data_IF_196232629169
#
_entry.id   IF_196232629169
#
_cell.length_a   1.000
_cell.length_b   1.000
_cell.length_c   1.000
_cell.angle_alpha   90.00
_cell.angle_beta   90.00
_cell.angle_gamma   90.00
#
_symmetry.space_group_name_H-M   'P 1'
#
loop_
_entity.id
_entity.type
_entity.pdbx_description
1 polymer ?
#
# COMPACT_ATOMS: atom_id res chain seq x y z
N UNK A 1 19.26 2.61 -24.23
CA UNK A 1 19.01 3.54 -25.58
C UNK A 1 17.61 4.13 -25.68
N UNK A 2 17.22 4.88 -25.49
CA UNK A 2 15.87 5.23 -26.21
C UNK A 2 16.01 5.38 -27.18
N UNK A 3 14.58 4.27 -28.20
CA UNK A 3 14.68 5.04 -29.82
C UNK A 3 12.78 4.87 -29.50
N UNK A 4 12.58 5.87 -29.11
CA UNK A 4 10.76 6.67 -29.10
C UNK A 4 10.57 6.85 -30.64
N UNK A 5 10.25 6.34 -31.44
CA UNK A 5 9.31 6.90 -32.91
C UNK A 5 8.30 7.48 -32.42
N UNK A 6 8.43 8.81 -32.51
CA UNK A 6 7.14 9.31 -32.99
C UNK A 6 7.64 10.66 -34.00
N UNK A 7 6.90 10.90 -34.96
CA UNK A 7 6.36 12.19 -36.16
C UNK A 7 6.39 13.42 -35.38
N UNK A 8 7.62 14.43 -35.14
CA UNK A 8 7.14 15.92 -34.92
C UNK A 8 7.63 15.55 -32.98
N UNK A 9 8.10 16.52 -32.32
CA UNK A 9 9.18 17.84 -32.27
C UNK A 9 9.55 18.52 -31.18
N UNK A 10 10.07 17.86 -30.68
CA UNK A 10 11.61 18.07 -29.01
C UNK A 10 10.99 19.30 -28.10
N UNK A 11 9.66 19.44 -28.19
CA UNK A 11 9.33 20.33 -26.16
C UNK A 11 7.85 19.66 -25.28
N UNK A 12 6.46 18.75 -26.09
CA UNK A 12 5.96 18.13 -25.67
C UNK A 12 5.97 16.91 -24.51
N UNK A 13 6.97 16.15 -25.10
CA UNK A 13 7.26 15.06 -23.98
C UNK A 13 7.17 15.31 -22.80
N UNK A 14 8.31 15.91 -22.71
CA UNK A 14 9.05 16.77 -21.03
C UNK A 14 7.20 17.56 -20.47
N UNK A 15 6.85 18.28 -21.02
CA UNK A 15 5.37 18.74 -20.30
C UNK A 15 4.83 17.84 -20.30
N UNK A 16 4.17 16.72 -20.98
CA UNK A 16 3.41 15.52 -20.50
C UNK A 16 3.93 14.88 -19.77
N UNK A 17 5.30 14.52 -19.84
CA UNK A 17 6.02 13.76 -18.74
C UNK A 17 5.79 14.16 -17.51
N UNK A 18 6.33 15.91 -17.29
CA UNK A 18 6.70 16.63 -15.96
C UNK A 18 5.06 16.60 -14.98
N UNK A 19 3.80 16.64 -16.69
CA UNK A 19 2.48 16.89 -16.34
C UNK A 19 1.79 15.40 -15.40
N UNK A 20 2.71 14.27 -15.89
CA UNK A 20 2.18 12.98 -15.43
C UNK A 20 2.71 12.58 -14.14
N UNK A 21 4.46 13.13 -13.80
CA UNK A 21 4.80 13.11 -12.77
C UNK A 21 4.27 14.09 -11.82
N UNK A 22 3.79 15.51 -12.40
CA UNK A 22 3.09 16.05 -11.34
C UNK A 22 1.85 15.04 -10.71
N UNK A 23 0.99 14.56 -11.87
CA UNK A 23 0.13 13.91 -11.47
C UNK A 23 0.26 12.49 -10.32
N UNK A 24 1.42 12.12 -10.38
CA UNK A 24 1.73 10.76 -9.96
C UNK A 24 2.39 11.09 -8.76
N UNK A 25 3.01 12.47 -8.71
CA UNK A 25 3.73 13.12 -7.57
C UNK A 25 3.98 14.22 -7.52
N UNK A 26 3.31 15.10 -6.93
CA UNK A 26 2.94 16.69 -7.25
C UNK A 26 4.22 17.40 -6.47
N UNK A 27 5.06 16.49 -5.56
CA UNK A 27 6.62 17.25 -5.37
C UNK A 27 7.42 16.95 -6.35
N UNK A 28 7.46 15.86 -7.38
CA UNK A 28 8.36 15.55 -8.51
C UNK A 28 9.13 17.28 -9.03
N UNK A 29 10.27 16.85 -8.86
CA UNK A 29 11.00 18.08 -9.93
C UNK A 29 10.59 18.17 -11.55
N UNK A 30 10.53 19.17 -11.98
CA UNK A 30 10.41 19.59 -13.47
C UNK A 30 11.71 19.12 -13.88
N UNK A 31 11.33 18.20 -15.56
CA UNK A 31 12.29 18.16 -16.14
C UNK A 31 12.21 19.41 -17.36
N UNK A 32 13.73 19.46 -18.25
CA UNK A 32 13.34 20.71 -19.27
C UNK A 32 13.21 20.14 -20.78
N UNK A 33 12.59 20.69 -21.89
CA UNK A 33 11.81 20.44 -22.62
C UNK A 33 12.50 18.86 -23.86
N UNK A 34 11.43 18.18 -24.61
CA UNK A 34 11.29 17.60 -25.87
C UNK A 34 9.95 17.22 -26.27
N UNK A 35 8.93 17.35 -26.80
CA UNK A 35 7.89 17.31 -28.32
C UNK A 35 8.25 16.13 -28.73
N UNK A 36 7.12 15.13 -28.93
CA UNK A 36 5.97 15.21 -29.25
C UNK A 36 5.44 13.78 -28.80
N UNK A 37 4.28 13.34 -28.82
CA UNK A 37 3.46 11.91 -28.78
C UNK A 37 2.93 11.70 -27.53
N UNK A 38 1.74 10.97 -28.18
CA UNK A 38 0.58 11.07 -27.13
C UNK A 38 0.97 9.67 -25.86
N UNK A 39 0.78 9.99 -24.45
CA UNK A 39 1.67 8.89 -23.70
C UNK A 39 0.28 8.01 -23.52
N UNK A 40 -0.62 8.29 -23.49
CA UNK A 40 -1.67 8.02 -22.51
C UNK A 40 -2.11 6.26 -23.35
N UNK A 41 -1.94 6.03 -24.65
CA UNK A 41 -1.97 4.69 -24.85
C UNK A 41 -1.01 3.76 -24.59
N UNK A 42 0.33 3.74 -24.46
CA UNK A 42 1.37 3.30 -24.08
C UNK A 42 1.52 3.05 -22.69
N UNK A 43 1.02 3.52 -21.90
CA UNK A 43 0.58 3.63 -20.19
C UNK A 43 -0.09 2.30 -20.12
N UNK A 44 -1.03 2.17 -20.79
CA UNK A 44 -2.39 1.32 -20.33
C UNK A 44 -1.55 -0.12 -21.17
N UNK A 45 -1.46 0.20 -22.52
CA UNK A 45 -0.75 -0.88 -23.06
C UNK A 45 0.47 -1.91 -21.46
N UNK A 46 1.29 -0.77 -21.49
CA UNK A 46 2.36 -1.41 -20.23
C UNK A 46 1.71 -1.68 -19.09
N UNK A 47 0.74 -0.90 -18.52
CA UNK A 47 -0.04 -1.68 -17.15
C UNK A 47 -0.90 -3.00 -17.77
N UNK A 48 -1.31 -2.94 -19.29
CA UNK A 48 -2.48 -3.89 -18.75
C UNK A 48 -1.95 -5.26 -19.06
N UNK A 49 -0.65 -5.80 -18.93
CA UNK A 49 0.53 -6.54 -18.85
C UNK A 49 0.48 -7.22 -17.75
N UNK A 50 -0.64 -6.71 -16.67
CA UNK A 50 -0.04 -6.82 -15.38
C UNK A 50 0.27 -6.43 -14.50
N UNK A 51 -0.65 -5.61 -13.25
CA UNK A 51 -0.16 -4.63 -12.25
C UNK A 51 0.95 -5.51 -11.40
N UNK A 52 1.60 -6.23 -11.83
CA UNK A 52 2.87 -7.11 -11.03
C UNK A 52 4.04 -5.28 -11.02
N UNK A 53 4.94 -5.64 -9.66
CA UNK A 53 5.85 -4.89 -9.64
C UNK A 53 6.62 -5.35 -10.65
N UNK A 54 7.72 -4.78 -10.84
CA UNK A 54 8.48 -4.85 -11.92
C UNK A 54 9.45 -5.87 -11.15
N UNK A 55 10.12 -6.92 -12.10
CA UNK A 55 11.18 -7.74 -11.83
C UNK A 55 12.06 -7.27 -11.97
N UNK A 56 13.48 -7.73 -11.09
CA UNK A 56 14.76 -7.50 -10.66
C UNK A 56 15.55 -7.14 -12.54
N UNK A 57 15.96 -5.82 -12.64
CA UNK A 57 16.21 -5.70 -13.99
C UNK A 57 17.18 -6.34 -14.40
N UNK A 58 16.86 -7.02 -15.78
CA UNK A 58 18.06 -7.89 -16.61
C UNK A 58 17.83 -8.09 -18.05
N UNK A 59 18.72 -7.29 -18.81
CA UNK A 59 18.03 -6.76 -20.12
C UNK A 59 17.59 -7.66 -21.21
N UNK A 60 18.03 -8.99 -20.61
CA UNK A 60 18.24 -10.13 -21.78
C UNK A 60 16.49 -11.22 -21.39
N UNK A 61 15.87 -10.33 -20.42
CA UNK A 61 14.57 -11.17 -20.00
C UNK A 61 13.22 -10.01 -19.35
N UNK A 62 12.26 -10.86 -20.30
CA UNK A 62 11.14 -9.96 -20.19
C UNK A 62 10.82 -9.39 -18.35
N UNK A 63 10.08 -8.48 -18.40
CA UNK A 63 9.59 -7.70 -19.68
C UNK A 63 10.47 -6.28 -20.05
N UNK A 64 12.08 -6.71 -19.40
CA UNK A 64 12.85 -5.55 -20.19
C UNK A 64 13.12 -5.73 -21.46
N UNK A 65 13.04 -6.72 -22.33
CA UNK A 65 13.36 -7.09 -23.55
C UNK A 65 12.37 -6.18 -24.46
N UNK A 66 11.30 -5.71 -24.41
CA UNK A 66 10.31 -4.65 -24.55
C UNK A 66 10.72 -3.67 -24.93
N UNK A 67 10.12 -3.10 -26.32
CA UNK A 67 11.20 -1.67 -26.54
C UNK A 67 10.77 -0.04 -25.86
N UNK A 68 9.59 -0.48 -24.92
CA UNK A 68 9.54 0.42 -24.36
C UNK A 68 9.38 0.65 -22.67
N UNK A 69 9.91 -0.98 -22.00
CA UNK A 69 10.18 -0.92 -20.77
C UNK A 69 11.63 -0.57 -20.01
N UNK A 70 12.80 -0.32 -20.74
CA UNK A 70 13.54 0.10 -19.96
C UNK A 70 13.20 1.86 -20.08
N UNK A 71 13.27 2.63 -21.28
CA UNK A 71 12.57 4.03 -21.30
C UNK A 71 11.60 4.03 -20.16
N UNK A 72 10.31 3.48 -19.88
CA UNK A 72 9.45 3.90 -18.97
C UNK A 72 10.04 3.27 -17.64
N UNK A 73 10.87 2.62 -17.18
CA UNK A 73 11.15 2.90 -15.65
C UNK A 73 12.40 3.58 -15.27
N UNK A 74 13.23 3.66 -17.04
CA UNK A 74 13.82 4.80 -16.44
C UNK A 74 13.62 6.29 -15.86
N UNK A 75 12.00 6.52 -16.49
CA UNK A 75 11.37 7.92 -16.20
C UNK A 75 11.14 8.30 -14.65
N UNK A 76 10.80 6.49 -14.11
CA UNK A 76 10.06 6.65 -12.91
C UNK A 76 11.41 6.23 -11.70
N UNK A 77 12.67 6.75 -11.74
CA UNK A 77 13.65 6.94 -10.93
C UNK A 77 13.11 7.49 -9.93
N UNK A 78 13.50 6.94 -8.48
CA UNK A 78 13.35 7.76 -7.69
C UNK A 78 14.29 8.93 -7.10
N UNK A 79 15.64 8.24 -7.84
CA UNK A 79 16.86 9.52 -6.92
C UNK A 79 16.54 10.47 -8.04
N UNK A 80 17.17 11.70 -8.14
CA UNK A 80 17.63 12.50 -8.70
C UNK A 80 18.63 12.46 -10.07
N UNK A 81 17.95 12.68 -11.26
CA UNK A 81 18.91 12.02 -12.23
C UNK A 81 19.14 13.50 -13.41
N UNK A 82 20.45 13.30 -13.87
CA UNK A 82 20.69 14.47 -14.10
C UNK A 82 19.71 13.59 -16.48
N UNK A 83 19.15 14.50 -16.91
CA UNK A 83 19.32 13.91 -18.47
C UNK A 83 19.70 14.77 -19.34
N UNK A 84 20.33 14.44 -20.32
CA UNK A 84 21.06 14.71 -21.64
C UNK A 84 20.48 13.74 -23.06
N UNK A 85 19.13 14.64 -23.54
CA UNK A 85 18.83 14.45 -24.68
C UNK A 85 19.17 15.55 -25.65
N UNK A 86 19.04 14.53 -27.05
CA UNK A 86 19.75 15.19 -28.17
C UNK A 86 18.86 13.99 -29.36
N UNK A 87 19.68 15.09 -30.64
CA UNK A 87 19.20 14.22 -31.85
C UNK A 87 20.19 13.99 -32.38
N UNK A 88 20.34 12.55 -33.12
CA UNK A 88 21.84 12.48 -33.60
C UNK A 88 21.78 12.46 -35.25
N UNK A 89 23.27 13.35 -35.57
CA UNK A 89 23.28 14.04 -36.93
C UNK A 89 23.77 12.77 -37.58
N UNK A 90 22.46 12.57 -38.67
CA UNK A 90 22.54 11.68 -39.70
C UNK A 90 22.18 10.19 -39.35
N UNK A 91 21.14 10.02 -39.01
CA UNK A 91 19.77 9.31 -38.86
C UNK A 91 18.63 9.99 -39.05
N UNK A 92 17.62 9.20 -39.32
CA UNK A 92 16.78 9.88 -39.29
C UNK A 92 15.86 10.94 -38.60
N UNK A 93 15.67 11.93 -38.90
CA UNK A 93 15.08 13.07 -38.12
C UNK A 93 14.51 13.11 -37.10
N UNK A 94 14.18 12.15 -36.82
CA UNK A 94 12.82 11.62 -35.90
C UNK A 94 13.08 10.95 -34.40
N UNK A 95 14.27 10.47 -34.76
CA UNK A 95 15.03 10.12 -33.62
C UNK A 95 15.62 11.15 -32.04
N UNK A 96 15.25 11.26 -30.97
CA UNK A 96 15.27 11.04 -29.80
C UNK A 96 16.31 10.32 -28.86
N UNK A 97 17.49 10.57 -28.40
CA UNK A 97 18.53 10.09 -27.47
C UNK A 97 18.40 10.43 -26.51
N UNK A 98 18.24 9.93 -25.23
CA UNK A 98 18.10 10.66 -23.91
C UNK A 98 19.29 9.48 -23.17
N UNK A 99 20.02 10.15 -22.39
CA UNK A 99 21.00 9.49 -21.26
C UNK A 99 20.43 10.11 -19.77
N UNK A 100 20.99 9.11 -19.07
CA UNK A 100 20.59 9.42 -17.31
C UNK A 100 21.90 9.51 -16.94
N UNK A 101 22.24 10.73 -15.59
CA UNK A 101 22.92 10.54 -14.91
C UNK A 101 22.84 10.86 -13.25
N UNK A 102 23.55 9.92 -12.46
CA UNK A 102 23.82 8.52 -12.56
C UNK A 102 22.49 7.72 -13.11
N UNK A 103 22.80 6.35 -13.69
CA UNK A 103 21.89 5.14 -13.88
C UNK A 103 20.93 4.63 -12.93
N UNK A 104 19.97 4.96 -12.48
CA UNK A 104 18.56 4.21 -11.79
C UNK A 104 18.57 3.02 -12.21
N UNK A 105 18.68 2.50 -13.50
CA UNK A 105 18.93 0.92 -13.60
C UNK A 105 20.33 0.87 -13.22
N UNK A 106 20.07 -0.62 -12.79
CA UNK A 106 21.37 -1.62 -12.13
C UNK A 106 20.94 -2.95 -12.12
N UNK A 107 21.81 -3.70 -13.40
CA UNK A 107 21.30 -5.11 -13.27
C UNK A 107 21.54 -5.87 -11.86
N UNK A 108 20.89 -6.49 -11.59
CA UNK A 108 20.37 -7.63 -10.20
C UNK A 108 19.60 -6.44 -9.61
N UNK A 109 18.89 -5.42 -10.17
CA UNK A 109 18.13 -4.29 -9.05
C UNK A 109 16.81 -4.30 -9.65
N UNK A 110 15.74 -3.81 -8.71
CA UNK A 110 14.62 -3.18 -9.19
C UNK A 110 14.83 -2.34 -9.72
N UNK A 111 14.21 -1.51 -10.76
CA UNK A 111 14.67 -0.30 -11.51
C UNK A 111 14.08 1.03 -11.08
N UNK A 112 12.21 0.72 -10.06
CA UNK A 112 11.87 1.32 -9.68
C UNK A 112 11.48 0.72 -7.91
N UNK A 113 11.30 1.89 -7.25
CA UNK A 113 10.93 1.68 -5.74
C UNK A 113 9.29 1.04 -6.14
N UNK A 114 8.83 0.16 -5.05
CA UNK A 114 7.63 -0.09 -4.77
C UNK A 114 7.03 0.93 -4.56
N UNK A 115 7.18 2.28 -4.12
CA UNK A 115 6.13 3.08 -3.67
C UNK A 115 6.00 4.29 -4.83
N UNK A 116 7.37 4.18 -6.32
CA UNK A 116 6.93 4.63 -6.87
C UNK A 116 6.37 3.84 -8.12
N UNK A 117 6.06 2.83 -8.20
CA UNK A 117 5.57 2.10 -8.88
C UNK A 117 3.70 2.01 -8.51
N UNK A 118 3.73 2.14 -7.38
CA UNK A 118 1.91 2.18 -6.56
C UNK A 118 1.86 3.37 -7.03
N UNK A 119 2.46 4.65 -7.30
CA UNK A 119 1.70 6.14 -7.74
C UNK A 119 1.78 5.68 -9.01
N UNK A 120 2.29 4.71 -10.00
CA UNK A 120 2.42 4.59 -11.24
C UNK A 120 0.84 3.73 -11.44
N UNK A 121 0.60 2.70 -10.41
CA UNK A 121 -0.65 2.06 -10.38
C UNK A 121 -2.04 2.53 -10.32
N UNK A 122 -1.30 3.90 -8.90
CA UNK A 122 -2.86 4.63 -8.80
C UNK A 122 -3.36 5.67 -9.72
N UNK A 123 -2.30 6.37 -10.49
CA UNK A 123 -2.69 7.00 -11.96
C UNK A 123 -3.45 6.14 -12.82
N UNK A 124 -3.43 5.16 -13.11
CA UNK A 124 -3.92 3.93 -13.80
C UNK A 124 -5.27 3.54 -13.02
N UNK A 125 -5.98 3.88 -11.83
CA UNK A 125 -6.79 3.52 -10.98
C UNK A 125 -7.18 1.40 -10.07
N UNK A 126 -5.60 1.40 -10.78
CA UNK A 126 -5.91 0.24 -10.52
C UNK A 126 -5.43 -0.58 -8.77
N UNK A 127 -4.90 0.86 -8.33
CA UNK A 127 -4.73 0.57 -7.00
C UNK A 127 -5.33 1.85 -6.15
N UNK A 128 -5.59 1.92 -4.62
CA UNK A 128 -6.15 2.94 -4.24
C UNK A 128 -4.82 3.71 -3.79
N UNK A 129 -5.49 5.39 -4.01
CA UNK A 129 -4.72 6.47 -3.38
C UNK A 129 -4.07 6.23 -1.88
N UNK A 130 -2.78 6.55 -1.63
CA UNK A 130 -2.44 5.96 -0.27
C UNK A 130 -2.45 7.30 0.30
N UNK A 131 -2.93 7.55 1.24
CA UNK A 131 -3.05 9.33 2.48
C UNK A 131 -2.39 8.04 3.73
N UNK A 132 -1.12 8.54 4.45
CA UNK A 132 -0.12 8.57 5.81
C UNK A 132 -1.67 9.11 6.15
N UNK A 133 -2.46 8.40 7.45
CA UNK A 133 -3.09 9.51 8.37
C UNK A 133 -2.50 10.71 9.38
N UNK A 134 -1.80 11.53 8.43
CA UNK A 134 -0.52 12.73 9.31
C UNK A 134 -0.53 13.16 10.60
N UNK A 135 -0.89 13.95 11.31
CA UNK A 135 -1.24 14.47 12.56
C UNK A 135 -1.85 14.01 13.07
N UNK A 136 -3.03 13.36 12.53
CA UNK A 136 -4.74 12.95 12.49
C UNK A 136 -4.38 11.09 13.01
N UNK A 137 -2.89 10.49 12.88
CA UNK A 137 -3.09 9.36 13.29
C UNK A 137 -3.25 9.76 14.77
N UNK A 138 -3.47 10.13 15.53
CA UNK A 138 -3.83 10.39 16.82
C UNK A 138 -5.07 10.05 17.18
N UNK A 139 -6.24 10.58 16.02
CA UNK A 139 -7.23 10.47 16.64
C UNK A 139 -7.85 8.90 16.75
N UNK A 140 -7.57 8.06 15.72
CA UNK A 140 -7.86 6.68 15.71
C UNK A 140 -6.70 5.72 16.26
N UNK A 141 -5.86 6.06 16.62
CA UNK A 141 -4.94 5.59 18.08
C UNK A 141 -5.68 6.52 18.80
N UNK A 142 -6.63 7.25 19.47
CA UNK A 142 -6.76 7.60 20.62
C UNK A 142 -8.25 7.21 20.83
N UNK A 143 -9.47 6.93 19.58
CA UNK A 143 -10.06 5.80 19.57
C UNK A 143 -9.96 4.58 19.98
N UNK A 144 -8.98 4.13 19.34
CA UNK A 144 -8.51 2.46 19.91
C UNK A 144 -8.23 2.51 21.14
N UNK A 145 -7.51 3.27 21.81
CA UNK A 145 -6.69 3.55 22.76
C UNK A 145 -7.74 3.98 23.91
N UNK A 146 -9.19 4.73 23.58
CA UNK A 146 -10.45 5.04 24.55
C UNK A 146 -11.19 3.29 24.78
N UNK A 147 -10.96 2.47 23.64
CA UNK A 147 -11.67 1.36 24.09
C UNK A 147 -10.70 0.39 24.93
N UNK A 148 -9.47 0.31 24.13
CA UNK A 148 -8.42 -0.62 25.25
C UNK A 148 -8.16 -0.25 26.63
N UNK A 149 -8.29 1.19 27.14
CA UNK A 149 -7.82 1.78 28.37
C UNK A 149 -9.59 1.86 29.15
N UNK A 150 -10.76 1.58 28.50
CA UNK A 150 -11.77 1.47 29.24
C UNK A 150 -12.16 0.58 30.57
N UNK A 151 -12.70 1.49 31.75
CA UNK A 151 -12.40 0.76 32.86
C UNK A 151 -13.36 -0.95 33.00
N UNK A 152 -12.05 -1.71 34.00
CA UNK A 152 -12.57 -2.93 33.28
C UNK A 152 -11.70 -4.10 32.68
N UNK A 153 -11.58 -3.32 31.36
CA UNK A 153 -9.97 -3.89 30.51
C UNK A 153 -8.70 -3.95 30.73
N UNK A 154 -8.48 -2.39 31.27
CA UNK A 154 -6.94 -2.33 31.92
C UNK A 154 -6.02 -2.56 30.58
N UNK A 155 -6.16 -2.88 29.55
CA UNK A 155 -4.96 -2.96 28.31
C UNK A 155 -4.15 -1.99 28.00
N UNK A 156 -2.88 -2.32 27.99
CA UNK A 156 -1.96 -1.16 27.66
C UNK A 156 -2.42 -0.54 26.59
N UNK A 157 -1.93 0.94 26.50
CA UNK A 157 -2.34 1.77 24.80
C UNK A 157 -1.30 1.12 23.99
N UNK A 158 -2.05 1.36 22.94
CA UNK A 158 -1.29 1.82 21.91
C UNK A 158 -0.18 2.70 21.38
N UNK A 159 0.89 2.52 20.79
CA UNK A 159 1.50 3.82 20.98
C UNK A 159 1.80 3.86 18.87
N UNK A 160 2.01 5.20 18.80
CA UNK A 160 2.32 5.93 17.67
C UNK A 160 3.84 5.18 16.90
N UNK A 161 3.78 5.13 15.28
CA UNK A 161 4.92 4.66 15.05
C UNK A 161 6.41 5.40 15.70
N UNK A 162 7.33 4.78 15.95
CA UNK A 162 8.94 5.26 16.61
C UNK A 162 9.34 6.19 15.16
N UNK A 163 9.35 7.01 14.87
CA UNK A 163 10.80 7.53 13.57
C UNK A 163 11.77 7.53 14.07
N UNK A 164 12.46 6.38 13.64
CA UNK A 164 13.74 5.85 13.68
C UNK A 164 14.76 6.32 12.87
N UNK A 165 16.38 6.91 12.84
CA UNK A 165 16.97 7.61 11.92
C UNK A 165 17.19 6.62 10.91
N UNK A 166 17.22 5.26 11.21
CA UNK A 166 16.91 3.87 9.44
C UNK A 166 16.05 4.12 9.18
N UNK A 167 14.73 4.47 9.50
CA UNK A 167 13.66 4.95 8.64
C UNK A 167 13.51 5.95 7.54
N UNK A 168 14.93 7.46 8.15
CA UNK A 168 14.87 8.54 7.49
C UNK A 168 16.56 7.84 6.36
N UNK A 169 16.69 6.87 6.53
CA UNK A 169 18.05 6.71 5.78
C UNK A 169 17.07 5.39 4.55
N UNK A 170 15.99 4.84 5.21
CA UNK A 170 15.56 3.78 3.66
C UNK A 170 15.50 4.59 2.50
N UNK A 171 15.21 5.86 2.85
CA UNK A 171 14.28 6.54 1.65
C UNK A 171 15.52 6.31 1.03
N UNK A 172 17.01 5.82 1.03
CA UNK A 172 18.22 5.69 -0.04
C UNK A 172 18.27 3.86 -0.47
N UNK A 173 17.25 3.22 0.11
CA UNK A 173 17.81 1.55 -0.41
C UNK A 173 16.46 1.31 -0.44
N UNK A 174 16.24 0.45 -1.85
CA UNK A 174 15.16 0.38 -2.80
C UNK A 174 14.59 -0.90 -1.84
N UNK A 175 14.81 -1.40 -0.72
CA UNK A 175 14.31 -2.35 0.10
C UNK A 175 13.02 -1.88 0.88
N UNK A 176 11.82 -2.11 -0.13
CA UNK A 176 10.62 -1.86 0.81
C UNK A 176 10.49 -2.72 2.05
N UNK A 177 10.12 -2.09 3.42
CA UNK A 177 9.67 -3.38 4.42
C UNK A 177 8.61 -4.21 4.13
N UNK A 178 8.55 -5.30 5.00
CA UNK A 178 7.29 -5.85 4.86
C UNK A 178 5.87 -5.32 5.02
N UNK A 179 6.02 -4.26 5.80
CA UNK A 179 4.54 -3.50 5.81
C UNK A 179 4.04 -2.66 4.80
N UNK A 180 5.20 -1.59 3.82
CA UNK A 180 4.80 -1.31 3.17
C UNK A 180 4.81 -2.08 1.38
N UNK A 181 5.51 -2.99 1.33
CA UNK A 181 5.24 -4.32 0.64
C UNK A 181 3.46 -4.68 0.43
N UNK A 182 3.03 -4.99 1.65
CA UNK A 182 1.64 -5.26 2.06
C UNK A 182 1.23 -4.12 1.74
N UNK A 183 0.85 -3.19 1.59
CA UNK A 183 0.52 -1.15 1.50
C UNK A 183 0.63 -1.20 0.07
N UNK A 184 1.64 -1.21 -0.02
CA UNK A 184 1.51 -1.39 -1.71
C UNK A 184 1.17 -2.04 -2.85
N UNK A 185 0.62 -3.17 -2.13
CA UNK A 185 -0.06 -4.55 -2.86
C UNK A 185 -1.28 -4.28 -3.07
N UNK A 186 -2.07 -3.70 -1.71
CA UNK A 186 -3.44 -3.53 -2.05
C UNK A 186 -3.79 -3.03 -3.60
N UNK A 187 -5.23 -3.76 -3.69
CA UNK A 187 -5.72 -3.14 -4.67
C UNK A 187 -7.44 -2.87 -4.64
N UNK A 188 -7.81 -2.13 -5.46
CA UNK A 188 -9.52 -1.58 -4.94
C UNK A 188 -10.01 -2.68 -5.32
N UNK A 189 -10.10 -4.32 -6.16
CA UNK A 189 -10.92 -4.51 -5.53
C UNK A 189 -10.75 -6.16 -4.53
N UNK A 190 -9.68 -5.64 -3.99
CA UNK A 190 -9.32 -6.12 -1.97
C UNK A 190 -10.36 -5.87 -1.31
N UNK A 191 -10.23 -4.32 -1.54
CA UNK A 191 -11.04 -3.25 -0.67
C UNK A 191 -12.63 -3.62 -0.92
N UNK A 192 -12.91 -3.12 -2.34
CA UNK A 192 -14.12 -3.47 -2.59
C UNK A 192 -15.00 -4.46 -2.19
N UNK A 193 -14.63 -5.90 -2.04
CA UNK A 193 -14.45 -7.03 -1.55
C UNK A 193 -14.33 -7.58 0.00
N UNK A 194 -14.02 -6.27 0.79
CA UNK A 194 -13.59 -6.91 1.71
C UNK A 194 -12.48 -8.47 1.62
N UNK A 195 -11.68 -8.49 1.02
CA UNK A 195 -11.04 -9.59 0.93
C UNK A 195 -9.81 -9.80 1.55
N UNK A 196 -8.97 -8.28 1.62
CA UNK A 196 -7.79 -8.22 2.45
C UNK A 196 -7.10 -9.24 3.73
N UNK A 197 -6.50 -9.81 3.36
CA UNK A 197 -6.21 -10.79 4.45
C UNK A 197 -5.38 -10.30 5.29
N UNK A 198 -5.39 -10.19 6.84
CA UNK A 198 -5.02 -10.23 8.07
C UNK A 198 -3.66 -10.36 8.38
N UNK A 199 -3.01 -11.18 7.80
CA UNK A 199 -1.55 -11.76 7.25
C UNK A 199 -1.19 -11.04 6.65
N UNK A 200 -0.75 -10.30 5.84
CA UNK A 200 -0.72 -9.92 4.80
C UNK A 200 0.87 -9.33 4.37
N UNK A 201 1.82 -9.58 6.16
CA UNK A 201 2.47 -8.65 6.09
C UNK A 201 3.55 -9.56 7.46
N UNK A 202 4.71 -9.82 6.88
CA UNK A 202 5.91 -10.37 7.73
C UNK A 202 6.07 -9.17 9.34
N UNK A 203 5.01 -9.99 10.27
CA UNK A 203 5.57 -9.20 11.55
C UNK A 203 4.56 -8.61 12.10
N UNK A 204 3.63 -8.00 11.04
CA UNK A 204 2.05 -6.70 11.60
C UNK A 204 1.01 -8.03 11.14
N UNK A 205 0.16 -7.29 11.59
CA UNK A 205 -1.49 -7.69 11.49
C UNK A 205 -1.77 -6.18 10.62
N UNK A 206 -3.00 -6.78 9.59
CA UNK A 206 -3.29 -5.15 8.93
C UNK A 206 -5.17 -5.96 9.31
N UNK A 207 -5.01 -4.67 9.97
CA UNK A 207 -7.06 -4.79 10.59
C UNK A 207 -7.33 -3.24 9.55
N UNK A 208 -8.97 -3.36 8.78
CA UNK A 208 -9.38 -2.41 8.14
C UNK A 208 -10.80 -1.85 8.31
N UNK A 209 -11.13 -0.61 7.98
CA UNK A 209 -12.93 -0.44 8.21
C UNK A 209 -12.84 0.63 6.56
N UNK A 210 -14.10 -0.62 5.55
CA UNK A 210 -14.58 0.49 4.42
C UNK A 210 -15.90 1.19 4.92
N UNK A 211 -15.87 2.62 3.62
CA UNK A 211 -16.89 2.77 4.00
C UNK A 211 -17.30 3.05 2.08
N UNK A 212 -18.87 2.71 1.83
CA UNK A 212 -18.92 2.56 0.73
C UNK A 212 -18.98 4.44 0.37
N UNK A 213 -18.18 4.45 -1.14
CA UNK A 213 -18.11 5.44 -2.06
C UNK A 213 -16.57 6.15 -1.46
N UNK A 214 -16.25 7.29 -1.70
CA UNK A 214 -14.46 8.32 -1.98
C UNK A 214 -14.22 8.42 -0.77
N UNK A 215 -15.04 8.76 0.51
CA UNK A 215 -14.38 8.91 1.54
C UNK A 215 -14.19 7.78 2.74
N UNK A 216 -13.05 8.13 2.98
CA UNK A 216 -12.53 7.13 4.27
C UNK A 216 -13.62 7.08 5.79
N UNK A 217 -13.30 5.94 6.18
CA UNK A 217 -14.22 6.24 7.60
C UNK A 217 -13.48 7.11 8.77
N UNK A 218 -14.34 7.52 9.37
CA UNK A 218 -13.85 8.67 10.77
C UNK A 218 -13.05 7.64 12.01
N UNK A 219 -12.24 8.19 12.16
CA UNK A 219 -11.66 7.17 13.64
C UNK A 219 -13.09 6.32 14.31
N UNK A 220 -14.17 6.93 14.68
CA UNK A 220 -14.98 6.83 15.53
C UNK A 220 -15.86 5.84 14.60
N UNK A 221 -16.00 5.82 13.32
CA UNK A 221 -16.57 4.78 12.23
C UNK A 221 -15.95 3.54 12.38
N UNK A 222 -14.53 3.75 12.13
CA UNK A 222 -13.55 2.77 12.23
C UNK A 222 -13.70 1.77 13.61
N UNK A 223 -13.78 2.36 14.60
CA UNK A 223 -13.64 1.52 15.75
C UNK A 223 -15.12 0.64 16.22
N UNK A 224 -16.19 1.53 15.71
CA UNK A 224 -17.60 0.72 15.90
C UNK A 224 -17.66 -0.03 15.09
N UNK A 225 -17.05 0.22 13.55
CA UNK A 225 -17.26 -1.21 12.40
C UNK A 225 -16.48 -2.38 13.52
N UNK A 226 -15.31 -2.02 14.15
CA UNK A 226 -14.14 -3.17 14.95
C UNK A 226 -14.97 -3.63 16.07
N UNK A 227 -15.76 -2.72 16.58
CA UNK A 227 -16.43 -3.38 17.55
C UNK A 227 -17.10 -4.04 17.45
N UNK A 228 -18.02 -3.89 16.14
CA UNK A 228 -19.19 -5.03 15.65
C UNK A 228 -18.81 -6.49 15.99
N UNK A 229 -17.45 -6.32 15.61
CA UNK A 229 -16.86 -7.94 15.51
C UNK A 229 -17.15 -8.36 17.19
N UNK A 230 -17.44 -7.76 18.13
CA UNK A 230 -17.55 -8.76 19.23
C UNK A 230 -19.03 -9.37 19.27
N UNK A 231 -20.18 -8.69 18.56
CA UNK A 231 -21.22 -9.02 18.43
C UNK A 231 -21.25 -10.49 17.78
N UNK A 232 -20.02 -10.50 16.43
CA UNK A 232 -19.97 -11.76 15.87
C UNK A 232 -19.19 -13.15 16.51
N UNK A 233 -18.23 -12.55 17.47
CA UNK A 233 -17.44 -13.33 18.12
C UNK A 233 -18.14 -14.18 19.19
N UNK A 234 -19.19 -13.63 20.09
CA UNK A 234 -19.89 -13.91 21.22
C UNK A 234 -19.19 -13.67 22.47
N UNK A 235 -20.27 -14.07 23.39
CA UNK A 235 -19.47 -13.95 24.54
C UNK A 235 -18.29 -14.98 25.32
N UNK A 236 -18.43 -16.54 24.32
CA UNK A 236 -17.77 -17.75 23.99
C UNK A 236 -16.35 -17.20 24.20
N UNK A 237 -15.34 -17.91 24.42
CA UNK A 237 -13.98 -17.86 24.67
C UNK A 237 -13.40 -18.07 23.10
N UNK A 238 -13.15 -16.80 22.07
CA UNK A 238 -12.78 -16.63 20.79
C UNK A 238 -11.78 -18.01 20.43
N UNK A 239 -12.49 -18.54 19.43
CA UNK A 239 -11.59 -19.43 18.61
C UNK A 239 -9.75 -19.25 18.23
N UNK A 240 -9.24 -20.21 18.70
CA UNK A 240 -7.80 -19.88 17.72
C UNK A 240 -8.01 -19.37 16.78
N UNK A 241 -7.08 -18.50 15.77
CA UNK A 241 -6.99 -18.18 14.82
C UNK A 241 -6.52 -19.18 13.68
N UNK A 242 -6.96 -19.59 12.48
CA UNK A 242 -7.11 -20.62 11.74
C UNK A 242 -6.79 -19.90 10.55
N UNK A 243 -5.21 -19.92 9.47
CA UNK A 243 -5.36 -19.92 7.81
C UNK A 243 -6.39 -20.83 7.28
N UNK A 244 -7.08 -19.73 6.38
CA UNK A 244 -8.46 -20.71 5.63
C UNK A 244 -7.39 -22.08 5.00
N UNK A 245 -7.86 -23.40 5.50
CA UNK A 245 -7.90 -24.05 4.97
C UNK A 245 -9.30 -24.59 3.84
N UNK A 246 -9.10 -25.38 2.89
CA UNK A 246 -10.15 -25.37 2.34
C UNK A 246 -11.61 -26.27 2.12
N UNK A 247 -11.69 -26.67 3.50
CA UNK A 247 -12.52 -27.29 4.33
C UNK A 247 -13.45 -26.32 4.83
N UNK A 248 -14.93 -26.76 4.34
CA UNK A 248 -16.08 -26.11 5.18
C UNK A 248 -16.16 -27.27 6.35
N UNK A 249 -16.10 -26.54 7.38
CA UNK A 249 -16.74 -26.81 9.16
C UNK A 249 -17.79 -25.88 9.26
N UNK A 250 -19.06 -26.31 9.34
CA UNK A 250 -20.28 -26.22 10.44
C UNK A 250 -19.82 -25.64 11.46
N UNK A 251 -19.40 -24.08 12.03
CA UNK A 251 -19.19 -23.50 13.42
C UNK A 251 -18.28 -22.18 12.98
N UNK A 252 -18.27 -21.29 14.37
CA UNK A 252 -17.24 -20.88 13.82
C UNK A 252 -16.46 -21.49 14.92
N UNK A 253 -15.28 -21.49 13.44
CA UNK A 253 -14.21 -21.40 13.66
C UNK A 253 -12.79 -20.17 13.70
N UNK A 254 -11.68 -20.71 13.61
CA UNK A 254 -10.91 -19.75 13.36
C UNK A 254 -10.57 -18.74 11.83
N UNK A 255 -11.52 -19.28 10.74
CA UNK A 255 -11.50 -18.56 9.93
C UNK A 255 -12.41 -17.14 10.21
N UNK A 256 -13.31 -17.22 11.29
CA UNK A 256 -14.27 -16.31 11.60
C UNK A 256 -13.19 -14.63 11.30
N UNK A 257 -11.73 -14.14 11.74
CA UNK A 257 -10.80 -13.50 11.65
C UNK A 257 -10.70 -13.11 10.35
N UNK A 258 -11.52 -13.62 8.52
CA UNK A 258 -11.06 -13.19 7.83
C UNK A 258 -12.47 -11.80 7.21
N UNK A 259 -13.36 -12.48 8.39
CA UNK A 259 -14.80 -10.76 8.39
C UNK A 259 -13.42 -9.41 9.35
N UNK A 260 -13.30 -8.89 8.59
CA UNK A 260 -12.80 -7.63 9.10
C UNK A 260 -12.92 -6.72 10.05
N UNK A 261 -14.65 -6.67 10.28
CA UNK A 261 -14.66 -6.07 11.61
C UNK A 261 -14.24 -7.11 12.95
N UNK A 262 -14.43 -8.62 12.53
CA UNK A 262 -13.70 -9.33 13.91
C UNK A 262 -12.22 -9.80 14.08
N UNK A 263 -11.20 -9.11 12.85
CA UNK A 263 -10.14 -9.11 12.70
C UNK A 263 -9.46 -8.04 13.79
N UNK A 264 -10.34 -7.03 13.07
CA UNK A 264 -10.30 -5.57 13.98
C UNK A 264 -10.90 -5.26 15.86
N UNK A 265 -11.66 -6.29 15.47
CA UNK A 265 -12.27 -6.38 17.17
C UNK A 265 -11.13 -7.12 17.95
N UNK A 266 -10.59 -8.13 17.25
CA UNK A 266 -9.43 -9.44 18.08
C UNK A 266 -8.12 -8.33 18.11
N UNK A 267 -8.04 -7.81 17.30
CA UNK A 267 -6.46 -7.00 17.04
C UNK A 267 -6.12 -5.96 18.04
N UNK A 268 -7.54 -5.12 18.24
CA UNK A 268 -7.88 -4.07 19.24
C UNK A 268 -7.98 -4.82 20.59
N UNK A 269 -8.33 -5.82 21.08
CA UNK A 269 -8.09 -6.77 22.09
C UNK A 269 -7.32 -7.15 22.92
N UNK A 270 -5.95 -7.18 22.12
CA UNK A 270 -4.90 -8.26 22.10
C UNK A 270 -4.16 -7.24 23.74
N UNK A 271 -3.84 -8.55 24.29
CA UNK A 271 -2.77 -8.12 25.85
C UNK A 271 -1.84 -6.83 25.87
N UNK A 272 -1.00 -7.08 24.38
CA UNK A 272 0.61 -6.20 24.74
C UNK A 272 0.00 -4.33 23.26
N UNK A 273 0.84 -4.34 23.99
CA UNK A 273 1.07 -2.55 23.12
C UNK A 273 1.25 -2.90 21.79
N UNK A 274 1.29 -2.65 20.93
CA UNK A 274 1.51 -2.75 19.66
C UNK A 274 1.81 -0.96 18.88
N UNK A 275 2.55 -1.40 18.22
CA UNK A 275 2.60 0.12 17.32
C UNK A 275 1.68 0.40 16.11
N UNK A 276 1.15 1.47 16.23
CA UNK A 276 -0.69 1.47 15.06
C UNK A 276 0.15 2.12 13.52
N UNK A 277 0.13 1.98 12.96
CA UNK A 277 0.16 2.89 11.55
C UNK A 277 -0.72 2.86 10.75
N UNK A 278 -1.56 3.73 10.41
CA UNK A 278 -2.82 3.75 9.49
C UNK A 278 -2.81 4.53 8.26
N UNK A 279 -3.53 4.24 7.21
CA UNK A 279 -3.49 4.82 6.18
C UNK A 279 -4.87 5.14 5.32
N UNK A 280 -5.57 6.02 4.68
CA UNK A 280 -6.60 6.22 4.46
C UNK A 280 -6.62 5.83 2.99
N UNK A 281 -7.13 5.13 2.03
CA UNK A 281 -7.21 4.16 0.77
C UNK A 281 -8.41 4.66 0.17
N UNK A 282 -8.24 5.65 -0.67
CA UNK A 282 -9.08 6.57 -1.67
C UNK A 282 -8.86 5.99 -3.06
N UNK A 283 -9.79 6.60 -3.97
CA UNK A 283 -9.69 6.36 -5.53
C UNK A 283 -9.99 5.15 -5.84
N UNK A 284 -10.55 4.42 -5.01
CA UNK A 284 -12.10 3.04 -5.67
C UNK A 284 -13.22 3.72 -5.45
N UNK A 285 -13.59 2.47 -5.95
CA UNK A 285 -15.26 2.43 -5.59
C UNK A 285 -15.66 2.47 -4.31
N UNK A 286 -14.99 1.98 -3.31
CA UNK A 286 -15.28 2.18 -1.74
C UNK A 286 -13.46 2.81 -0.76
N UNK A 287 -14.07 4.02 0.04
CA UNK A 287 -12.99 4.29 1.14
C UNK A 287 -12.38 3.24 2.06
N UNK A 288 -11.09 3.44 2.45
CA UNK A 288 -10.66 2.83 3.95
C UNK A 288 -10.04 3.09 4.36
N UNK A 289 -9.65 2.82 5.26
CA UNK A 289 -9.08 3.27 6.77
C UNK A 289 -8.37 1.80 7.13
N UNK A 290 -6.88 1.73 6.60
CA UNK A 290 -5.74 0.51 6.54
C UNK A 290 -5.18 0.74 7.91
N UNK A 291 -4.54 -0.07 9.05
CA UNK A 291 -4.22 0.31 9.83
C UNK A 291 -3.29 -1.52 10.03
N UNK A 292 -1.94 -1.25 9.77
CA UNK A 292 -0.85 -2.08 10.32
C UNK A 292 -0.36 -1.84 12.01
N UNK A 293 -0.62 -3.30 12.99
CA UNK A 293 -0.20 -3.20 13.78
C UNK A 293 1.19 -4.33 13.84
N UNK A 294 2.14 -3.47 14.77
CA UNK A 294 3.45 -4.32 14.49
C UNK A 294 3.05 -4.97 15.69
N UNK A 295 3.67 -6.42 15.14
CA UNK A 295 3.45 -7.57 16.00
C UNK A 295 2.45 -8.47 15.29
N UNK A 296 2.25 -9.38 15.13
CA UNK A 296 1.01 -10.28 14.84
C UNK A 296 0.28 -10.26 15.95
N UNK A 297 -0.99 -10.20 15.60
CA UNK A 297 -2.09 -10.45 16.65
C UNK A 297 -2.67 -11.76 16.08
N UNK A 298 -2.97 -12.15 14.98
CA UNK A 298 -3.67 -13.23 14.56
C UNK A 298 -2.94 -14.29 14.37
N UNK A 299 -2.14 -14.84 14.83
CA UNK A 299 -1.27 -16.03 14.95
C UNK A 299 -2.12 -17.81 14.86
N UNK A 300 -1.51 -18.22 13.52
CA UNK A 300 -1.81 -19.46 13.54
C UNK A 300 -1.70 -20.60 14.74
N UNK A 301 -3.20 -20.89 15.21
CA UNK A 301 -3.39 -22.29 16.18
C UNK A 301 -3.06 -21.31 17.74
N UNK A 302 -3.29 -20.11 17.21
CA UNK A 302 -3.01 -18.98 19.19
C UNK A 302 -4.64 -18.30 19.06
N UNK A 303 -5.44 -18.46 20.12
CA UNK A 303 -5.94 -17.33 20.52
C UNK A 303 -5.67 -15.73 20.36
N UNK A 304 -6.06 -15.02 19.97
CA UNK A 304 -5.96 -13.82 19.75
C UNK A 304 -6.08 -12.80 21.16
N UNK A 305 -6.95 -13.23 21.82
CA UNK A 305 -7.52 -12.74 23.04
C UNK A 305 -7.26 -13.76 24.20
N UNK A 306 -6.81 -13.55 25.14
CA UNK A 306 -6.36 -14.23 26.68
C UNK A 306 -7.80 -14.42 27.52
N UNK A 307 -8.01 -15.86 28.18
CA UNK A 307 -9.22 -15.67 28.60
C UNK A 307 -9.21 -15.12 29.50
N UNK A 308 -8.48 -14.33 30.44
CA UNK A 308 -8.24 -13.25 30.99
C UNK A 308 -9.58 -12.05 30.77
N UNK A 309 -9.41 -11.55 30.07
CA UNK A 309 -10.38 -10.62 29.24
C UNK A 309 -11.66 -11.05 28.86
N UNK A 310 -11.72 -12.83 28.49
CA UNK A 310 -13.49 -12.75 28.85
C UNK A 310 -14.15 -12.54 29.85
N UNK A 311 -13.79 -12.61 30.73
CA UNK A 311 -14.81 -12.55 32.24
C UNK A 311 -14.88 -11.23 32.22
N UNK A 312 -13.95 -10.65 31.50
CA UNK A 312 -13.94 -8.94 31.92
C UNK A 312 -15.18 -8.16 30.89
N UNK A 313 -15.01 -8.64 29.32
CA UNK A 313 -16.34 -8.65 28.48
C UNK A 313 -17.23 -8.80 28.80
N UNK A 314 -17.80 -9.30 29.66
CA UNK A 314 -18.79 -9.82 30.17
C UNK A 314 -19.32 -8.72 31.06
N UNK A 315 -18.74 -7.50 31.86
CA UNK A 315 -19.03 -6.54 32.49
C UNK A 315 -19.16 -5.36 31.54
N UNK A 316 -18.61 -5.34 30.36
CA UNK A 316 -18.62 -4.19 29.86
C UNK A 316 -20.26 -3.70 29.19
N UNK A 317 -20.86 -2.17 29.63
CA UNK A 317 -22.20 -2.11 29.54
C UNK A 317 -22.19 -2.28 28.27
N UNK A 318 -23.35 -2.70 28.08
CA UNK A 318 -23.94 -3.28 26.66
C UNK A 318 -23.47 -2.24 25.50
N UNK A 319 -22.21 -2.62 24.83
CA UNK A 319 -21.93 -1.73 23.78
C UNK A 319 -23.00 -1.23 22.80
#
# INVERSE_FOLDING_TARGET
>A
MLLLHSAGDAKHCTVEINKFRKQVDPQANNYMESDEGNPAEDLQSFLSTGGEYPAVFNEAKEPYTRSNAIPFVSLLSDKAEIIYCGTPKGCDTESIICYFKPSSIAEGAHPVSRQMWHKVEEAGRIKPSLEAHGDEYKDLLEAVNAVRTVKGLGLPGFTAPVETEDMKRRDTINDATPYENALYNLTCEEIKDSTIHPNVAQGYTLIYAINEGEDPPTAEEAVEFWKSGFTKLGTDVPPAFTVKKSQRTEGIDGTIYYDNAVAGFASMMVDGTREMRCYNATGCDNAAVICFLSEPTLVENRQPIRYILSEHLCYLPTF
#
